data_IF_225625202784
#
_entry.id   IF_225625202784
#
_cell.length_a   1.000
_cell.length_b   1.000
_cell.length_c   1.000
_cell.angle_alpha   90.00
_cell.angle_beta   90.00
_cell.angle_gamma   90.00
#
_symmetry.space_group_name_H-M   'P 1'
#
loop_
_entity.id
_entity.type
_entity.pdbx_description
1 polymer ?
#
# COMPACT_ATOMS: atom_id res chain seq x y z
N UNK A 1 -43.73 -3.95 -13.64
CA UNK A 1 -42.98 -5.25 -14.58
C UNK A 1 -41.76 -4.66 -12.85
N UNK A 2 -42.24 -5.73 -11.58
CA UNK A 2 -41.15 -5.68 -10.71
C UNK A 2 -40.55 -6.79 -10.54
N UNK A 3 -39.00 -6.52 -10.66
CA UNK A 3 -38.21 -7.89 -10.45
C UNK A 3 -38.74 -8.99 -9.44
N UNK A 4 -38.31 -10.15 -9.50
CA UNK A 4 -39.03 -11.43 -8.52
C UNK A 4 -37.60 -10.99 -7.54
N UNK A 5 -38.29 -10.43 -6.01
CA UNK A 5 -37.46 -10.19 -5.05
C UNK A 5 -36.50 -11.23 -4.60
N UNK A 6 -37.49 -12.63 -4.82
CA UNK A 6 -36.48 -13.64 -4.57
C UNK A 6 -34.89 -13.34 -4.95
N UNK A 7 -34.90 -13.27 -6.29
CA UNK A 7 -33.36 -13.31 -7.36
C UNK A 7 -32.42 -11.45 -6.71
N UNK A 8 -33.42 -10.74 -6.40
CA UNK A 8 -32.53 -9.44 -5.22
C UNK A 8 -32.51 -10.24 -4.20
N UNK A 9 -32.76 -10.84 -3.33
CA UNK A 9 -32.12 -11.71 -2.27
C UNK A 9 -31.36 -12.28 -2.09
N UNK A 10 -31.00 -13.03 -2.96
CA UNK A 10 -29.94 -14.23 -3.51
C UNK A 10 -28.87 -13.25 -3.76
N UNK A 11 -29.24 -12.55 -4.58
CA UNK A 11 -27.52 -11.22 -5.25
C UNK A 11 -27.52 -10.59 -4.04
N UNK A 12 -27.78 -10.03 -3.12
CA UNK A 12 -27.59 -9.40 -1.52
C UNK A 12 -26.93 -10.48 -0.82
N UNK A 13 -27.02 -11.19 -0.82
CA UNK A 13 -26.44 -12.31 0.12
C UNK A 13 -25.15 -12.58 0.06
N UNK A 14 -24.79 -13.23 -1.25
CA UNK A 14 -23.99 -13.34 -2.38
C UNK A 14 -22.44 -11.90 -2.47
N UNK A 15 -23.27 -10.40 -2.28
CA UNK A 15 -22.75 -9.89 -1.85
C UNK A 15 -21.94 -9.51 -0.77
N UNK A 16 -23.26 -9.88 0.47
CA UNK A 16 -22.65 -9.91 2.08
C UNK A 16 -21.87 -10.62 2.16
N UNK A 17 -22.23 -12.04 1.61
CA UNK A 17 -20.76 -13.06 2.35
C UNK A 17 -19.81 -12.73 1.06
N UNK A 18 -19.33 -11.66 -0.28
CA UNK A 18 -18.58 -11.98 -0.60
C UNK A 18 -17.72 -10.44 0.27
N UNK A 19 -18.64 -9.75 1.07
CA UNK A 19 -17.30 -8.71 1.52
C UNK A 19 -17.00 -8.99 2.72
N UNK A 20 -17.65 -10.11 3.45
CA UNK A 20 -16.95 -10.64 4.89
C UNK A 20 -16.02 -11.58 4.68
N UNK A 21 -15.87 -12.00 3.48
CA UNK A 21 -14.46 -12.88 3.21
C UNK A 21 -13.49 -12.07 2.46
N UNK A 22 -14.01 -10.71 1.69
CA UNK A 22 -12.95 -9.43 1.51
C UNK A 22 -12.19 -9.42 2.64
N UNK A 23 -12.72 -9.20 4.04
CA UNK A 23 -12.42 -7.77 5.04
C UNK A 23 -10.95 -8.48 5.69
N UNK A 24 -11.00 -10.49 5.75
CA UNK A 24 -10.38 -11.13 6.12
C UNK A 24 -8.86 -11.06 6.51
N UNK A 25 -8.23 -10.21 4.98
CA UNK A 25 -7.11 -10.37 4.67
C UNK A 25 -6.66 -8.71 5.47
N UNK A 26 -7.33 -7.72 5.94
CA UNK A 26 -6.90 -6.46 6.11
C UNK A 26 -6.81 -6.76 8.52
N UNK A 27 -5.66 -7.15 8.66
CA UNK A 27 -5.66 -7.37 10.03
C UNK A 27 -4.23 -6.66 10.42
N UNK A 28 -4.11 -6.05 11.45
CA UNK A 28 -2.79 -5.21 12.03
C UNK A 28 -1.90 -6.56 12.54
N UNK A 29 -1.09 -6.31 11.25
CA UNK A 29 -0.26 -7.69 11.65
C UNK A 29 0.84 -7.32 12.63
N UNK A 30 1.53 -7.46 13.64
CA UNK A 30 2.89 -6.77 14.46
C UNK A 30 4.07 -6.75 13.40
N UNK A 31 4.85 -5.90 14.28
CA UNK A 31 6.55 -5.18 13.24
C UNK A 31 7.10 -6.63 12.67
N UNK A 32 7.64 -7.45 13.53
CA UNK A 32 7.75 -8.50 13.13
C UNK A 32 7.62 -9.77 12.19
N UNK A 33 6.82 -9.40 11.98
CA UNK A 33 5.81 -10.81 11.45
C UNK A 33 5.72 -10.27 9.71
N UNK A 34 6.43 -8.41 9.34
CA UNK A 34 6.43 -7.90 8.06
C UNK A 34 7.76 -8.64 7.76
N UNK A 35 8.28 -9.23 8.15
CA UNK A 35 9.96 -9.35 7.82
C UNK A 35 10.43 -10.69 6.38
N UNK A 36 9.06 -11.43 6.87
CA UNK A 36 8.53 -12.62 5.97
C UNK A 36 8.14 -12.32 4.58
N UNK A 37 7.48 -10.75 4.67
CA UNK A 37 7.06 -10.35 3.26
C UNK A 37 8.03 -9.17 2.69
N UNK A 38 8.33 -8.82 3.47
CA UNK A 38 9.49 -7.06 2.81
C UNK A 38 10.98 -8.26 2.43
N UNK A 39 11.19 -8.77 1.10
CA UNK A 39 12.22 -9.98 1.17
C UNK A 39 13.52 -8.06 0.71
N UNK A 40 14.70 -8.35 1.08
CA UNK A 40 15.32 -7.50 0.57
C UNK A 40 14.99 -7.26 -0.81
N UNK A 41 15.12 -8.30 -1.85
CA UNK A 41 14.35 -8.21 -3.37
C UNK A 41 13.47 -7.68 -3.81
N UNK A 42 12.52 -6.98 -3.17
CA UNK A 42 10.94 -5.96 -3.22
C UNK A 42 11.42 -4.61 -2.43
N UNK A 43 12.96 -4.35 -1.84
CA UNK A 43 12.94 -3.12 -1.67
C UNK A 43 12.99 -2.40 -3.03
N UNK A 44 11.91 -0.91 -2.54
CA UNK A 44 12.05 -0.13 -4.21
C UNK A 44 13.32 0.76 -4.35
N UNK A 45 14.24 0.73 -3.39
CA UNK A 45 15.27 1.14 -3.48
C UNK A 45 16.63 -0.34 -3.09
N UNK A 46 17.26 -0.15 -4.08
CA UNK A 46 18.02 -2.09 -3.59
C UNK A 46 19.41 -1.60 -2.94
N UNK A 47 20.07 0.05 -3.10
CA UNK A 47 21.18 0.82 -2.90
C UNK A 47 20.42 1.69 -2.02
N UNK A 48 20.18 1.81 -1.15
CA UNK A 48 19.51 3.22 -0.02
C UNK A 48 20.55 3.90 0.33
N UNK A 49 21.75 3.76 0.71
CA UNK A 49 23.13 3.91 1.29
C UNK A 49 23.33 4.85 0.17
N UNK A 50 23.83 4.75 -1.06
CA UNK A 50 24.34 5.08 -2.41
C UNK A 50 23.14 6.16 -2.60
N UNK A 51 21.85 6.21 -2.98
CA UNK A 51 20.78 7.12 -3.72
C UNK A 51 20.84 8.28 -2.77
N UNK A 52 20.76 7.57 -0.96
CA UNK A 52 20.41 9.25 0.11
C UNK A 52 21.99 10.16 -0.17
N UNK A 53 23.52 9.17 -0.51
CA UNK A 53 23.97 9.84 -0.95
C UNK A 53 24.38 11.00 -1.71
N UNK A 54 23.84 10.45 -3.13
CA UNK A 54 23.22 11.52 -4.36
C UNK A 54 22.36 12.21 -4.14
N UNK A 55 20.97 11.82 -3.46
CA UNK A 55 20.11 12.61 -3.10
C UNK A 55 20.81 13.81 -2.25
N UNK A 56 21.35 14.06 -1.03
CA UNK A 56 22.23 14.82 -0.95
C UNK A 56 22.86 15.76 -1.44
N UNK A 57 24.13 15.27 -2.47
CA UNK A 57 24.78 16.45 -3.49
C UNK A 57 23.37 17.20 -4.16
N UNK A 58 22.38 16.72 -4.78
CA UNK A 58 21.77 17.22 -5.68
C UNK A 58 20.95 17.51 -5.02
N UNK A 59 20.08 17.95 -3.24
CA UNK A 59 19.79 18.55 -2.63
C UNK A 59 20.33 20.19 -1.90
N UNK A 60 21.44 19.76 -2.28
CA UNK A 60 22.51 20.88 -2.09
C UNK A 60 22.77 21.59 -3.28
N UNK A 61 22.82 21.11 -4.51
CA UNK A 61 22.69 21.77 -5.40
C UNK A 61 21.48 22.46 -6.44
N UNK A 62 20.38 21.94 -5.70
CA UNK A 62 19.43 22.11 -6.88
C UNK A 62 18.45 22.04 -5.53
N UNK A 63 18.49 22.89 -4.58
CA UNK A 63 17.69 22.46 -3.17
C UNK A 63 15.76 23.35 -3.20
N UNK A 64 16.23 24.93 -4.41
CA UNK A 64 15.12 25.09 -4.61
C UNK A 64 13.84 24.56 -5.75
N UNK A 65 14.46 23.89 -6.01
CA UNK A 65 13.69 22.88 -7.30
C UNK A 65 12.37 22.30 -6.32
N UNK A 66 12.41 21.91 -5.34
CA UNK A 66 11.97 20.83 -4.61
C UNK A 66 12.32 19.98 -4.33
N UNK A 67 12.13 19.12 -3.14
CA UNK A 67 13.50 18.36 -2.56
C UNK A 67 12.78 16.63 -3.32
N UNK A 68 13.88 15.29 -3.56
CA UNK A 68 13.35 14.30 -3.42
C UNK A 68 12.12 13.76 -2.50
N UNK A 69 11.29 13.76 -3.39
CA UNK A 69 9.86 12.94 -2.58
C UNK A 69 9.75 12.28 -1.24
N UNK A 70 9.26 12.30 -0.50
CA UNK A 70 8.74 11.59 0.96
C UNK A 70 9.44 10.16 0.92
N UNK A 71 10.24 9.99 1.78
CA UNK A 71 10.75 8.30 2.15
C UNK A 71 9.29 7.53 1.61
N UNK A 72 9.61 6.86 0.91
CA UNK A 72 9.08 5.36 0.35
C UNK A 72 7.73 5.48 0.22
N UNK A 73 7.53 4.86 -1.27
CA UNK A 73 6.10 4.32 -1.75
C UNK A 73 4.86 3.95 -1.13
N UNK A 74 4.25 4.81 -0.62
CA UNK A 74 3.18 4.54 0.25
C UNK A 74 2.10 5.92 0.48
N UNK A 75 1.28 5.89 0.69
CA UNK A 75 0.33 6.80 0.69
C UNK A 75 0.63 7.88 2.19
N UNK A 76 1.12 8.74 2.55
CA UNK A 76 1.82 9.80 3.36
C UNK A 76 0.87 10.06 4.32
N UNK A 77 0.25 9.02 5.06
CA UNK A 77 -0.80 9.55 6.33
C UNK A 77 0.02 9.62 7.39
N UNK A 78 0.68 9.88 7.99
CA UNK A 78 0.66 9.83 10.02
C UNK A 78 -0.48 10.10 10.04
#
# INVERSE_FOLDING_TARGET
MSPPTSLTTWLARLVLIGLALGSAGCTAVKPWQRGRMAKPCMALDPAPESTLVEQHVYQYREGSAGGYGGLGGGCGCN
#
